data_IF_781482542030
#
_entry.id   IF_781482542030
#
_cell.length_a   1.000
_cell.length_b   1.000
_cell.length_c   1.000
_cell.angle_alpha   90.00
_cell.angle_beta   90.00
_cell.angle_gamma   90.00
#
_symmetry.space_group_name_H-M   'P 1'
#
loop_
_entity.id
_entity.type
_entity.pdbx_description
1 polymer ?
#
# COMPACT_ATOMS: atom_id res chain seq x y z
N UNK A 1 -34.13 -22.95 -14.03
CA UNK A 1 -33.37 -22.10 -14.26
C UNK A 1 -34.06 -21.10 -14.15
N UNK A 2 -33.58 -19.60 -13.36
CA UNK A 2 -33.82 -18.70 -13.05
C UNK A 2 -33.08 -18.31 -11.34
N UNK A 3 -32.44 -17.48 -10.93
CA UNK A 3 -31.74 -16.54 -11.31
C UNK A 3 -30.35 -15.92 -10.38
N UNK A 4 -29.16 -16.75 -11.18
CA UNK A 4 -27.82 -16.52 -10.08
C UNK A 4 -28.22 -14.64 -9.21
N UNK A 5 -28.34 -14.31 -8.58
CA UNK A 5 -28.41 -13.03 -7.83
C UNK A 5 -26.92 -12.29 -7.56
N UNK A 6 -26.63 -11.92 -8.55
CA UNK A 6 -25.97 -10.96 -7.83
C UNK A 6 -24.53 -9.93 -6.95
N UNK A 7 -24.83 -11.09 -5.73
CA UNK A 7 -24.40 -10.95 -4.56
C UNK A 7 -23.14 -10.70 -3.69
N UNK A 8 -22.17 -10.76 -4.52
CA UNK A 8 -21.21 -10.66 -4.33
C UNK A 8 -19.37 -10.68 -5.07
N UNK A 9 -19.63 -9.83 -6.15
CA UNK A 9 -18.65 -9.25 -6.70
C UNK A 9 -17.76 -7.73 -6.22
N UNK A 10 -16.31 -7.58 -6.11
CA UNK A 10 -15.40 -6.96 -5.49
C UNK A 10 -15.60 -5.72 -6.84
N UNK A 11 -15.23 -4.36 -6.60
CA UNK A 11 -15.40 -3.44 -7.81
C UNK A 11 -14.12 -2.23 -7.56
N UNK A 12 -13.67 -2.53 -8.65
CA UNK A 12 -12.18 -1.37 -9.01
C UNK A 12 -12.28 -0.54 -9.47
N UNK A 13 -13.54 0.40 -9.62
CA UNK A 13 -13.16 1.71 -10.72
C UNK A 13 -12.01 2.59 -10.67
N UNK A 14 -11.50 2.95 -11.51
CA UNK A 14 -10.47 4.24 -11.72
C UNK A 14 -11.52 5.34 -12.26
N UNK A 15 -11.61 6.42 -11.42
CA UNK A 15 -12.44 7.64 -12.05
C UNK A 15 -11.42 8.50 -12.03
N UNK A 16 -11.15 9.47 -13.55
CA UNK A 16 -10.18 9.93 -14.02
C UNK A 16 -10.58 10.97 -14.24
N UNK A 17 -10.44 12.42 -13.86
CA UNK A 17 -10.67 13.78 -13.90
C UNK A 17 -10.06 14.53 -14.06
N UNK A 18 -10.32 15.63 -14.70
CA UNK A 18 -9.40 17.06 -14.95
C UNK A 18 -9.47 18.39 -14.16
N UNK A 19 -10.21 18.66 -13.43
CA UNK A 19 -10.33 19.83 -12.37
C UNK A 19 -11.44 19.00 -11.06
N UNK A 20 -11.37 20.29 -10.48
CA UNK A 20 -11.44 20.09 -9.09
C UNK A 20 -13.34 19.98 -8.69
N UNK A 21 -13.84 20.46 -9.97
CA UNK A 21 -15.46 20.63 -10.08
C UNK A 21 -16.41 18.89 -10.73
N UNK A 22 -14.75 18.47 -11.50
CA UNK A 22 -15.20 16.65 -11.89
C UNK A 22 -15.18 16.28 -11.04
N UNK A 23 -14.00 16.27 -9.85
CA UNK A 23 -13.31 15.48 -8.80
C UNK A 23 -15.08 15.36 -7.63
N UNK A 24 -15.03 16.58 -7.64
CA UNK A 24 -16.35 16.54 -6.30
C UNK A 24 -17.81 16.24 -6.52
N UNK A 25 -18.13 16.15 -7.98
CA UNK A 25 -19.11 15.89 -8.45
C UNK A 25 -19.33 14.18 -8.89
N UNK A 26 -18.69 13.73 -9.18
CA UNK A 26 -18.28 12.25 -9.29
C UNK A 26 -18.24 11.46 -7.98
N UNK A 27 -17.12 12.00 -7.34
CA UNK A 27 -16.92 11.37 -5.72
C UNK A 27 -18.34 11.52 -4.87
N UNK A 28 -18.87 12.21 -4.57
CA UNK A 28 -20.02 12.98 -4.28
C UNK A 28 -21.47 12.23 -4.79
N UNK A 29 -21.51 11.87 -6.03
CA UNK A 29 -22.27 11.52 -6.73
C UNK A 29 -21.93 9.44 -5.60
N UNK A 30 -21.19 8.98 -5.91
CA UNK A 30 -21.00 7.77 -5.61
C UNK A 30 -21.41 7.48 -4.00
N UNK A 31 -21.00 8.98 -3.21
CA UNK A 31 -21.26 8.67 -1.80
C UNK A 31 -23.10 8.63 -1.36
N UNK A 32 -23.95 9.27 -2.36
CA UNK A 32 -24.83 9.36 -1.98
C UNK A 32 -25.11 8.05 -2.76
N UNK A 33 -24.87 7.35 -3.55
CA UNK A 33 -25.36 6.52 -4.17
C UNK A 33 -25.45 5.41 -2.81
N UNK A 34 -24.25 5.42 -1.88
CA UNK A 34 -24.16 4.52 -0.89
C UNK A 34 -24.94 4.61 0.15
N UNK A 35 -25.03 6.01 0.10
CA UNK A 35 -26.50 6.64 0.95
C UNK A 35 -27.63 6.32 0.85
N UNK A 36 -28.12 5.99 -0.53
CA UNK A 36 -29.52 5.77 -0.87
C UNK A 36 -29.77 3.92 -0.39
N UNK A 37 -28.12 3.67 -0.62
CA UNK A 37 -28.63 1.95 -0.43
C UNK A 37 -28.02 1.22 0.67
N UNK A 38 -27.99 2.33 1.82
CA UNK A 38 -27.49 2.26 3.32
C UNK A 38 -25.87 1.69 3.59
N UNK A 39 -24.79 1.44 2.49
CA UNK A 39 -24.04 0.83 2.22
C UNK A 39 -22.70 1.75 3.28
N UNK A 40 -22.19 1.13 4.09
CA UNK A 40 -21.02 1.60 4.74
C UNK A 40 -19.96 2.27 3.85
N UNK A 41 -19.51 3.48 4.47
CA UNK A 41 -18.88 4.24 3.61
C UNK A 41 -17.61 4.74 4.20
N UNK A 42 -16.02 4.75 3.68
CA UNK A 42 -14.30 5.48 3.68
C UNK A 42 -14.27 6.12 2.77
N UNK A 43 -13.86 7.48 3.37
CA UNK A 43 -13.01 8.34 2.23
C UNK A 43 -11.63 8.34 2.77
N UNK A 44 -10.12 7.94 2.23
CA UNK A 44 -9.38 8.36 2.16
C UNK A 44 -8.73 9.23 1.25
N UNK A 45 -8.32 10.27 0.99
CA UNK A 45 -7.62 10.57 0.25
C UNK A 45 -6.83 12.20 0.54
N UNK A 46 -6.10 12.71 -0.08
CA UNK A 46 -5.05 13.84 0.73
C UNK A 46 -6.23 14.72 1.02
N UNK A 47 -5.76 14.98 1.81
CA UNK A 47 -6.29 16.84 3.20
C UNK A 47 -7.10 17.89 2.14
N UNK A 48 -6.80 18.28 1.18
CA UNK A 48 -7.63 19.39 0.05
C UNK A 48 -8.41 18.37 -0.74
N UNK A 49 -8.55 17.32 -0.66
CA UNK A 49 -9.17 16.63 -1.56
C UNK A 49 -10.66 16.00 -0.39
N UNK A 50 -10.29 15.70 0.97
CA UNK A 50 -11.54 15.45 2.83
C UNK A 50 -12.19 16.60 1.95
N UNK A 51 -11.90 18.15 2.07
CA UNK A 51 -12.42 19.17 2.53
C UNK A 51 -13.14 19.29 1.38
N UNK A 52 -12.79 19.39 0.29
CA UNK A 52 -13.51 19.45 -1.05
C UNK A 52 -14.78 18.12 -1.17
N UNK A 53 -14.84 16.89 -0.49
CA UNK A 53 -15.68 15.76 -0.87
C UNK A 53 -16.43 16.40 0.56
N UNK A 54 -16.09 16.66 1.48
CA UNK A 54 -17.19 17.26 2.67
C UNK A 54 -17.87 18.55 2.70
N UNK A 55 -17.71 19.23 1.81
CA UNK A 55 -17.96 20.55 1.34
C UNK A 55 -19.21 20.19 0.45
N UNK A 56 -19.10 19.65 -0.65
CA UNK A 56 -19.67 18.88 -1.55
C UNK A 56 -20.65 17.88 -1.21
N UNK A 57 -21.06 16.95 -0.13
CA UNK A 57 -22.09 16.69 1.20
C UNK A 57 -22.76 17.33 1.47
N UNK A 58 -21.96 17.83 2.28
CA UNK A 58 -22.57 19.05 3.62
C UNK A 58 -23.40 18.21 4.53
N UNK A 59 -24.58 18.21 5.06
CA UNK A 59 -25.09 17.53 6.26
C UNK A 59 -25.07 15.75 5.39
N UNK A 60 -24.57 15.24 4.36
CA UNK A 60 -24.86 13.83 3.82
C UNK A 60 -23.37 13.22 4.20
N UNK A 61 -22.20 14.38 5.16
CA UNK A 61 -20.99 13.62 5.65
C UNK A 61 -21.08 12.81 6.75
N UNK A 62 -22.38 13.10 7.26
CA UNK A 62 -22.19 12.28 9.15
C UNK A 62 -22.55 10.97 8.69
N UNK A 63 -21.84 9.95 9.71
CA UNK A 63 -21.71 8.49 9.76
C UNK A 63 -20.34 8.06 8.29
N UNK A 64 -19.71 8.64 7.51
CA UNK A 64 -18.72 8.64 6.89
C UNK A 64 -17.39 8.87 7.41
N UNK A 65 -16.78 7.18 7.16
CA UNK A 65 -15.23 7.65 7.72
C UNK A 65 -14.13 8.18 6.97
N UNK A 66 -13.54 9.42 7.39
CA UNK A 66 -12.78 9.65 6.39
C UNK A 66 -11.36 10.12 7.38
N UNK A 67 -10.41 9.29 6.57
CA UNK A 67 -8.50 9.67 6.82
C UNK A 67 -7.84 10.27 5.99
N UNK A 68 -6.77 11.04 6.36
CA UNK A 68 -6.06 11.47 5.66
C UNK A 68 -5.05 11.29 4.99
N UNK A 69 -5.08 10.64 3.63
CA UNK A 69 -4.34 9.21 2.45
C UNK A 69 -3.01 10.21 2.93
N UNK A 70 -2.29 11.10 2.98
CA UNK A 70 -0.59 11.58 3.39
C UNK A 70 -0.45 11.01 4.45
N UNK A 71 -1.07 10.64 5.70
CA UNK A 71 -1.01 9.86 6.71
C UNK A 71 -0.88 8.95 6.54
N UNK A 72 -2.19 8.13 6.52
CA UNK A 72 -2.73 7.04 6.55
C UNK A 72 -1.67 5.78 5.49
N UNK A 73 -1.76 6.21 4.42
CA UNK A 73 -0.99 5.98 2.96
C UNK A 73 0.24 6.48 3.03
N UNK A 74 0.97 7.19 3.91
CA UNK A 74 2.51 7.38 4.04
C UNK A 74 3.17 6.14 3.07
N UNK A 75 2.80 5.12 3.81
CA UNK A 75 3.44 3.70 3.59
C UNK A 75 2.22 3.38 2.78
N UNK A 76 2.49 2.70 1.40
CA UNK A 76 1.49 1.83 0.72
C UNK A 76 0.98 0.77 1.32
N UNK A 77 2.12 0.00 1.69
CA UNK A 77 1.78 -1.64 2.13
C UNK A 77 0.85 -1.55 3.76
N UNK A 78 0.64 -0.55 4.18
CA UNK A 78 -0.54 -0.01 5.42
C UNK A 78 -1.95 -0.09 4.99
N UNK A 79 -1.85 0.10 4.05
CA UNK A 79 -3.76 0.56 3.35
C UNK A 79 -4.40 -0.35 3.00
N UNK A 80 -3.71 -1.86 2.51
CA UNK A 80 -4.46 -2.85 2.20
C UNK A 80 -4.77 -2.97 4.18
N UNK A 81 -4.05 -3.14 4.81
CA UNK A 81 -4.72 -4.26 5.52
C UNK A 81 -4.96 -2.82 7.08
N UNK A 82 -4.83 -1.84 6.87
CA UNK A 82 -5.00 -1.00 8.15
C UNK A 82 -6.16 -0.25 7.42
N UNK A 83 -6.49 0.32 6.10
CA UNK A 83 -7.72 1.29 5.81
C UNK A 83 -8.64 0.27 5.33
N UNK A 84 -7.73 -0.17 3.95
CA UNK A 84 -9.28 -1.17 3.41
C UNK A 84 -9.91 -1.82 3.80
N UNK A 85 -9.26 -2.84 4.60
CA UNK A 85 -9.51 -4.32 5.49
C UNK A 85 -9.98 -3.95 6.43
N UNK A 86 -9.22 -3.12 7.12
CA UNK A 86 -9.79 -2.61 8.52
C UNK A 86 -10.98 -2.11 8.75
N UNK A 87 -11.73 -1.05 7.46
CA UNK A 87 -12.60 -0.97 7.42
C UNK A 87 -13.77 -1.78 6.89
N UNK A 88 -13.49 -2.52 5.74
CA UNK A 88 -14.32 -3.92 5.38
C UNK A 88 -14.91 -4.89 6.40
N UNK A 89 -13.80 -5.27 7.16
CA UNK A 89 -13.86 -6.33 8.25
C UNK A 89 -14.86 -6.13 9.17
N UNK A 90 -14.64 -4.52 9.67
CA UNK A 90 -15.92 -4.03 11.00
C UNK A 90 -17.37 -4.46 10.17
N UNK A 91 -18.01 -4.57 8.85
CA UNK A 91 -18.75 -4.89 8.18
C UNK A 91 -18.96 -6.02 7.29
N UNK A 92 -18.77 -7.11 8.39
CA UNK A 92 -18.50 -8.31 7.75
C UNK A 92 -20.20 -9.06 6.93
N UNK A 93 -21.13 -8.13 7.31
CA UNK A 93 -22.27 -8.72 6.72
C UNK A 93 -22.78 -7.86 5.49
N UNK A 94 -22.34 -6.44 4.85
CA UNK A 94 -22.77 -5.52 4.20
C UNK A 94 -21.78 -5.15 2.97
N UNK A 95 -22.39 -4.96 2.37
CA UNK A 95 -21.64 -4.02 1.07
C UNK A 95 -20.81 -3.15 1.44
N UNK A 96 -19.74 -2.50 1.51
CA UNK A 96 -19.01 -1.38 1.70
C UNK A 96 -18.39 -0.51 0.54
N UNK A 97 -18.47 0.38 0.71
CA UNK A 97 -17.55 2.17 -0.41
C UNK A 97 -17.01 2.01 0.25
N UNK A 98 -15.42 2.06 -0.74
CA UNK A 98 -14.39 3.44 -0.53
C UNK A 98 -13.92 3.86 -1.50
N UNK A 99 -13.40 5.34 -1.48
CA UNK A 99 -12.59 6.14 -1.86
C UNK A 99 -11.13 6.15 -1.58
N UNK A 100 -10.23 5.65 -2.61
CA UNK A 100 -8.54 5.71 -1.89
C UNK A 100 -8.44 6.32 -3.15
N UNK A 101 -7.33 7.09 -2.78
CA UNK A 101 -6.70 8.14 -3.59
C UNK A 101 -4.83 7.83 -2.70
N UNK A 102 -4.00 6.96 -2.92
CA UNK A 102 -3.03 6.91 -2.05
C UNK A 102 -1.75 7.00 -3.90
N UNK A 103 -2.45 7.47 -4.69
CA UNK A 103 -1.69 7.94 -6.08
C UNK A 103 -2.37 9.47 -6.44
N UNK A 104 -1.35 10.45 -5.38
CA UNK A 104 -1.53 11.92 -5.62
C UNK A 104 -0.45 12.62 -6.03
N UNK A 105 -0.86 13.94 -6.70
CA UNK A 105 0.46 14.76 -7.43
C UNK A 105 1.49 14.88 -5.91
N UNK A 106 2.44 14.42 -6.36
CA UNK A 106 3.64 14.92 -5.21
C UNK A 106 4.37 14.14 -5.01
N UNK A 107 3.87 12.62 -5.08
CA UNK A 107 4.77 11.36 -5.12
C UNK A 107 5.72 11.15 -5.55
N UNK A 108 7.18 11.05 -4.54
CA UNK A 108 8.41 10.50 -5.46
C UNK A 108 8.32 9.75 -6.34
N UNK A 109 9.34 9.49 -6.85
CA UNK A 109 9.88 8.03 -7.97
C UNK A 109 10.29 7.34 -7.03
N UNK A 110 10.58 7.36 -6.02
CA UNK A 110 11.17 6.54 -4.91
C UNK A 110 9.71 5.53 -4.34
N UNK A 111 8.73 6.22 -3.90
CA UNK A 111 7.74 5.81 -3.63
C UNK A 111 6.47 5.20 -5.07
N UNK A 112 6.71 5.71 -5.53
CA UNK A 112 5.88 5.58 -6.63
C UNK A 112 5.27 4.25 -7.24
N UNK A 113 6.77 3.34 -7.43
CA UNK A 113 6.19 2.27 -7.53
C UNK A 113 5.67 1.06 -6.92
N UNK A 114 5.94 1.20 -5.08
CA UNK A 114 5.49 0.63 -4.46
C UNK A 114 3.91 1.08 -4.44
N UNK A 115 3.37 2.31 -4.53
CA UNK A 115 2.07 2.69 -4.60
C UNK A 115 1.16 2.21 -5.82
N UNK A 116 1.88 1.76 -7.06
CA UNK A 116 1.49 0.79 -7.88
C UNK A 116 1.19 -0.40 -7.96
N UNK A 117 2.00 -1.31 -7.20
CA UNK A 117 1.99 -2.40 -6.74
C UNK A 117 1.24 -2.54 -5.91
N UNK A 118 1.08 -1.78 -5.08
CA UNK A 118 -0.51 -1.47 -3.78
C UNK A 118 -1.62 -1.32 -4.58
N UNK A 119 -2.36 -0.33 -5.37
CA UNK A 119 -3.03 -0.31 -6.28
C UNK A 119 -3.39 -1.88 -7.19
N UNK A 120 -2.36 -1.99 -7.71
CA UNK A 120 -2.79 -3.39 -8.32
C UNK A 120 -3.14 -4.25 -7.25
N UNK A 121 -2.72 -4.84 -6.06
CA UNK A 121 -2.96 -5.98 -5.50
C UNK A 121 -4.36 -5.85 -4.89
N UNK A 122 -4.97 -4.66 -4.71
CA UNK A 122 -6.23 -4.39 -4.37
C UNK A 122 -7.01 -5.00 -5.28
N UNK A 123 -7.26 -5.76 -6.16
CA UNK A 123 -7.90 -6.78 -7.17
C UNK A 123 -7.74 -7.68 -6.37
N UNK A 124 -6.29 -8.38 -6.02
CA UNK A 124 -6.08 -9.63 -5.28
C UNK A 124 -6.48 -9.65 -4.03
N UNK A 125 -7.03 -8.27 -3.04
CA UNK A 125 -7.12 -8.31 -1.45
C UNK A 125 -8.24 -8.68 -0.95
N UNK A 126 -9.01 -7.65 -2.53
CA UNK A 126 -11.00 -7.76 -2.66
C UNK A 126 -11.48 -9.03 -3.28
N UNK A 127 -10.78 -9.56 -4.23
CA UNK A 127 -11.22 -10.96 -4.88
C UNK A 127 -12.41 -11.87 -4.15
N UNK A 128 -13.88 -11.68 -4.40
CA UNK A 128 -14.80 -12.41 -3.98
C UNK A 128 -15.30 -11.27 -3.11
N UNK A 129 -14.91 -10.65 -2.31
CA UNK A 129 -15.73 -9.66 -1.52
C UNK A 129 -16.82 -8.77 -1.83
N UNK A 130 -17.44 -8.06 -1.26
CA UNK A 130 -18.80 -7.23 -1.21
C UNK A 130 -18.36 -6.11 -1.16
N UNK A 131 -17.49 -5.84 -2.05
CA UNK A 131 -16.61 -4.08 -1.59
C UNK A 131 -16.77 -3.59 -3.29
N UNK A 132 -16.76 -1.78 -3.07
CA UNK A 132 -16.42 -1.24 -4.36
C UNK A 132 -15.51 -0.30 -3.99
N UNK A 133 -13.84 -0.24 -4.33
CA UNK A 133 -13.61 1.07 -4.01
C UNK A 133 -13.27 1.48 -5.01
N UNK A 134 -13.42 3.11 -5.14
CA UNK A 134 -13.24 4.01 -6.45
C UNK A 134 -12.03 4.95 -6.47
N UNK A 135 -10.83 4.58 -7.34
CA UNK A 135 -9.43 5.61 -6.81
C UNK A 135 -9.87 6.84 -7.97
N UNK A 136 -9.37 7.63 -7.52
CA UNK A 136 -9.26 8.71 -8.49
C UNK A 136 -7.73 9.29 -8.85
N UNK A 137 -8.36 9.72 -10.60
CA UNK A 137 -6.72 9.93 -10.68
C UNK A 137 -6.61 11.32 -11.57
N UNK A 138 -6.06 12.30 -11.97
CA UNK A 138 -6.05 13.40 -12.27
C UNK A 138 -5.45 13.61 -13.33
N UNK A 139 -5.72 13.35 -14.43
CA UNK A 139 -5.15 13.41 -15.69
C UNK A 139 -4.43 14.75 -16.39
N UNK A 140 -4.56 15.56 -15.14
CA UNK A 140 -3.58 17.15 -15.59
C UNK A 140 -2.63 17.27 -14.88
N UNK A 141 -2.56 16.64 -13.58
CA UNK A 141 -1.19 16.71 -12.75
C UNK A 141 -0.82 15.15 -12.28
N UNK A 142 -1.35 14.63 -12.65
CA UNK A 142 -0.20 13.37 -12.47
C UNK A 142 0.24 13.31 -14.24
N UNK A 143 1.83 12.03 -14.30
CA UNK A 143 2.68 12.31 -15.14
C UNK A 143 1.57 11.23 -16.20
N UNK A 144 1.74 11.01 -17.32
CA UNK A 144 1.13 10.38 -18.75
C UNK A 144 1.05 8.60 -18.07
N UNK A 145 2.38 7.89 -17.87
CA UNK A 145 2.71 6.78 -17.51
C UNK A 145 1.91 6.19 -15.94
N UNK A 146 1.61 7.01 -15.00
CA UNK A 146 0.72 7.27 -14.14
C UNK A 146 -0.63 6.76 -14.51
N UNK A 147 -0.82 7.04 -15.58
CA UNK A 147 -2.35 7.37 -16.09
C UNK A 147 -2.70 5.84 -16.92
N UNK A 148 -1.17 5.85 -17.38
CA UNK A 148 -0.90 4.51 -18.14
C UNK A 148 -1.20 3.20 -17.68
N UNK A 149 -0.85 3.35 -16.30
CA UNK A 149 -0.43 2.13 -15.44
C UNK A 149 -2.17 2.11 -14.74
N UNK A 150 -2.67 3.07 -14.15
CA UNK A 150 -4.06 3.02 -13.36
C UNK A 150 -5.45 2.51 -14.94
N UNK A 151 -4.89 2.73 -16.33
CA UNK A 151 -5.44 1.85 -17.04
C UNK A 151 -5.65 0.59 -17.18
N UNK A 152 -4.55 0.11 -16.63
CA UNK A 152 -3.94 -1.45 -17.09
C UNK A 152 -4.54 -2.22 -15.36
N UNK A 153 -4.33 -1.28 -14.11
CA UNK A 153 -4.67 -1.31 -13.16
C UNK A 153 -5.96 -1.94 -12.86
N UNK A 154 -6.83 -0.95 -13.20
CA UNK A 154 -8.69 -1.33 -13.22
C UNK A 154 -9.22 -1.55 -14.53
N UNK A 155 -10.31 -2.94 -13.50
CA UNK A 155 -11.13 -3.13 -14.73
C UNK A 155 -12.35 -2.32 -15.11
N UNK A 156 -12.72 -1.34 -14.78
CA UNK A 156 -13.35 -0.40 -15.28
C UNK A 156 -13.01 1.20 -14.80
N UNK A 157 -13.86 1.87 -15.71
CA UNK A 157 -12.90 3.27 -15.65
C UNK A 157 -14.58 4.53 -15.57
N UNK A 158 -14.23 5.65 -14.61
CA UNK A 158 -15.63 6.40 -14.65
C UNK A 158 -14.73 7.68 -15.49
N UNK A 159 -15.20 8.65 -16.06
CA UNK A 159 -14.99 9.85 -16.93
C UNK A 159 -15.18 11.04 -16.01
N UNK A 160 -14.55 11.91 -16.16
CA UNK A 160 -15.59 13.05 -15.30
C UNK A 160 -17.00 13.58 -15.65
N UNK A 161 -17.15 13.27 -16.83
CA UNK A 161 -18.89 13.91 -17.35
C UNK A 161 -19.45 12.68 -16.46
N UNK A 162 -19.01 11.38 -15.91
CA UNK A 162 -19.48 9.92 -15.09
C UNK A 162 -19.88 8.94 -15.82
N UNK A 163 -19.26 8.75 -17.55
CA UNK A 163 -19.53 7.60 -18.48
C UNK A 163 -18.57 6.57 -18.04
N UNK A 164 -19.30 5.33 -17.54
CA UNK A 164 -18.74 3.96 -17.28
C UNK A 164 -18.24 3.45 -18.55
N UNK A 165 -16.69 2.87 -18.69
CA UNK A 165 -16.28 1.75 -19.55
C UNK A 165 -15.71 0.84 -19.00
N UNK A 166 -15.26 -0.40 -19.91
CA UNK A 166 -14.54 -1.14 -19.34
C UNK A 166 -13.02 -1.21 -19.84
N UNK A 167 -12.19 -1.39 -18.92
CA UNK A 167 -10.33 -1.16 -19.22
C UNK A 167 -10.56 -2.64 -20.58
N UNK A 168 -9.78 -1.95 -21.40
CA UNK A 168 -9.26 -3.31 -22.66
C UNK A 168 -8.11 -3.84 -22.45
N UNK A 169 -7.37 -2.80 -21.08
CA UNK A 169 -6.21 -3.71 -21.18
C UNK A 169 -5.75 -3.59 -19.84
N UNK A 170 -7.04 -4.30 -18.89
CA UNK A 170 -6.70 -4.66 -18.02
C UNK A 170 -5.89 -6.16 -17.56
N UNK A 171 -5.08 -5.52 -16.36
CA UNK A 171 -4.01 -6.35 -16.71
C UNK A 171 -3.15 -6.32 -14.92
N UNK A 172 -3.53 -6.06 -13.70
CA UNK A 172 -3.09 -5.40 -12.49
C UNK A 172 -1.57 -6.31 -11.99
N UNK A 173 -1.36 -7.83 -12.96
CA UNK A 173 -0.91 -8.56 -12.61
C UNK A 173 0.60 -8.19 -13.21
N UNK A 174 0.58 -7.49 -14.33
CA UNK A 174 1.67 -7.07 -15.17
C UNK A 174 2.02 -5.81 -14.80
N UNK A 175 1.23 -4.69 -13.98
CA UNK A 175 1.59 -4.25 -13.21
C UNK A 175 2.35 -4.40 -11.77
N UNK A 176 2.29 -5.02 -11.13
CA UNK A 176 2.81 -5.84 -10.05
C UNK A 176 4.30 -6.35 -10.24
N UNK A 177 4.65 -7.37 -11.52
CA UNK A 177 5.47 -7.54 -12.61
C UNK A 177 6.67 -6.41 -12.66
N UNK A 178 6.03 -5.19 -13.42
CA UNK A 178 6.74 -4.20 -13.88
C UNK A 178 7.20 -3.51 -13.08
N UNK A 179 7.17 -3.33 -11.58
CA UNK A 179 7.43 -2.58 -10.30
C UNK A 179 7.67 -3.96 -9.42
N UNK A 180 8.06 -4.91 -9.76
CA UNK A 180 8.99 -5.50 -8.90
C UNK A 180 10.51 -6.01 -9.94
N UNK A 181 10.96 -4.27 -9.48
CA UNK A 181 12.06 -3.99 -9.81
C UNK A 181 13.25 -3.95 -8.82
N UNK A 182 14.53 -4.91 -9.40
CA UNK A 182 15.92 -4.71 -8.88
C UNK A 182 16.06 -3.30 -7.94
N UNK A 183 16.19 -3.73 -6.87
CA UNK A 183 16.90 -2.16 -5.73
C UNK A 183 18.63 -2.65 -5.97
N UNK A 184 18.85 -1.52 -6.23
CA UNK A 184 20.46 -1.38 -6.92
C UNK A 184 20.99 -1.44 -5.41
N UNK A 185 22.34 -2.37 -5.82
CA UNK A 185 23.39 -2.21 -4.35
C UNK A 185 23.81 -1.46 -4.11
N UNK A 186 24.00 -0.81 -2.74
CA UNK A 186 25.26 0.49 -2.57
C UNK A 186 26.58 0.20 -1.84
N UNK A 187 27.58 0.41 -2.76
CA UNK A 187 28.90 0.13 -2.27
C UNK A 187 29.58 0.38 -0.98
N UNK A 188 29.15 1.54 -0.71
CA UNK A 188 29.64 2.37 0.62
C UNK A 188 28.61 2.20 2.21
N UNK A 189 27.62 1.19 1.35
CA UNK A 189 26.78 0.95 2.70
C UNK A 189 27.08 -0.14 4.13
N UNK A 190 27.41 0.32 5.22
CA UNK A 190 27.15 -0.58 6.32
C UNK A 190 26.86 -1.72 6.09
N UNK A 191 26.96 -2.89 5.73
CA UNK A 191 27.02 -3.97 5.94
C UNK A 191 27.17 -5.37 6.80
N UNK A 192 26.24 -6.25 7.19
CA UNK A 192 26.76 -6.76 8.18
C UNK A 192 25.78 -8.47 7.33
N UNK A 193 26.44 -9.41 7.31
CA UNK A 193 26.21 -10.46 6.86
C UNK A 193 25.82 -11.31 8.39
N UNK A 194 24.89 -12.10 8.56
CA UNK A 194 24.44 -12.94 9.46
C UNK A 194 23.58 -14.29 8.96
N UNK A 195 23.99 -15.48 10.25
CA UNK A 195 22.93 -16.59 10.11
C UNK A 195 21.75 -16.52 11.31
N UNK A 196 21.21 -17.86 11.39
CA UNK A 196 20.55 -18.10 12.97
C UNK A 196 21.28 -17.09 13.92
N UNK A 197 22.71 -17.68 13.77
CA UNK A 197 23.39 -17.40 15.88
C UNK A 197 23.84 -15.87 15.93
N UNK A 198 23.67 -15.10 14.86
CA UNK A 198 24.23 -13.41 14.49
C UNK A 198 22.91 -12.89 14.63
N UNK A 199 22.03 -12.99 14.96
CA UNK A 199 20.10 -12.33 14.92
C UNK A 199 20.37 -11.51 15.89
N UNK A 200 21.01 -11.51 17.24
CA UNK A 200 21.89 -10.71 17.87
C UNK A 200 22.49 -9.73 17.74
N UNK A 201 23.23 -10.17 17.22
CA UNK A 201 24.75 -9.19 16.63
C UNK A 201 24.15 -8.10 15.46
N UNK A 202 23.23 -8.46 14.45
CA UNK A 202 22.90 -8.00 13.28
C UNK A 202 21.94 -6.97 13.77
N UNK A 203 21.16 -7.17 15.18
CA UNK A 203 20.60 -6.21 15.94
C UNK A 203 21.34 -5.22 15.90
N UNK A 204 22.11 -4.92 16.97
CA UNK A 204 22.97 -4.51 17.62
C UNK A 204 23.71 -3.68 16.48
N UNK A 205 23.87 -4.32 15.44
CA UNK A 205 24.45 -3.51 14.35
C UNK A 205 24.19 -2.50 13.95
N UNK A 206 22.66 -2.47 13.26
CA UNK A 206 21.51 -1.80 12.44
C UNK A 206 21.34 -1.03 13.65
N UNK A 207 21.36 -0.79 15.30
CA UNK A 207 21.08 0.02 16.09
C UNK A 207 22.28 1.41 16.14
N UNK A 208 23.26 0.57 16.47
CA UNK A 208 24.89 1.48 16.27
C UNK A 208 25.25 1.93 14.84
N UNK A 209 24.30 1.24 13.71
CA UNK A 209 24.47 2.15 12.37
C UNK A 209 23.56 3.67 12.67
N UNK A 210 22.38 3.53 12.94
CA UNK A 210 21.29 4.23 12.85
C UNK A 210 21.24 5.22 13.95
N UNK A 211 21.75 5.15 15.32
CA UNK A 211 22.24 6.18 15.91
C UNK A 211 23.40 7.44 15.48
N UNK A 212 24.40 6.43 14.97
CA UNK A 212 25.51 7.25 14.16
C UNK A 212 25.00 8.16 13.26
N UNK A 213 23.96 7.88 12.44
CA UNK A 213 23.55 8.62 10.89
C UNK A 213 22.38 9.59 11.53
N UNK A 214 22.30 9.54 13.25
CA UNK A 214 21.31 10.76 13.49
C UNK A 214 20.41 10.09 14.06
N UNK A 215 19.42 9.14 14.12
CA UNK A 215 18.02 8.89 14.78
C UNK A 215 18.26 8.24 15.90
N UNK A 216 17.26 8.75 16.54
CA UNK A 216 16.80 9.24 17.79
C UNK A 216 15.53 8.64 18.35
N UNK A 217 15.38 8.53 19.88
CA UNK A 217 14.11 8.54 20.20
C UNK A 217 13.32 6.70 19.98
N UNK A 218 12.07 6.96 19.44
CA UNK A 218 11.12 6.17 19.37
C UNK A 218 11.59 5.04 17.73
N UNK A 219 11.88 6.17 16.97
CA UNK A 219 12.48 5.66 15.68
C UNK A 219 13.49 4.79 16.09
N UNK A 220 14.14 5.19 16.92
CA UNK A 220 15.36 3.79 17.12
C UNK A 220 14.67 2.15 17.52
N UNK A 221 13.33 2.55 17.97
CA UNK A 221 12.52 0.78 18.53
C UNK A 221 11.91 0.53 16.83
N UNK A 222 11.62 1.25 16.12
CA UNK A 222 11.26 1.27 14.88
C UNK A 222 12.36 0.39 14.04
N UNK A 223 13.11 0.95 14.06
CA UNK A 223 14.52 -0.22 13.47
C UNK A 223 14.56 -1.16 14.08
N UNK A 224 15.04 -1.43 15.50
CA UNK A 224 15.24 -2.81 15.86
C UNK A 224 14.27 -3.87 15.85
N UNK A 225 12.51 -2.85 15.80
CA UNK A 225 11.30 -4.24 15.42
C UNK A 225 12.04 -4.38 13.82
N UNK A 226 11.58 -3.68 12.85
CA UNK A 226 11.86 -3.92 11.45
C UNK A 226 13.17 -4.63 10.98
N UNK A 227 14.35 -4.40 11.76
CA UNK A 227 15.56 -5.37 11.55
C UNK A 227 15.15 -6.65 12.16
N UNK A 228 14.64 -6.72 13.25
CA UNK A 228 14.37 -8.19 14.21
C UNK A 228 13.22 -9.02 13.16
N UNK A 229 12.30 -8.35 12.20
CA UNK A 229 11.77 -8.92 11.76
C UNK A 229 12.15 -9.22 10.51
N UNK A 230 13.03 -8.64 9.93
CA UNK A 230 13.07 -8.78 8.41
C UNK A 230 14.24 -10.00 8.46
N UNK A 231 15.37 -9.88 9.44
CA UNK A 231 16.56 -10.97 9.77
C UNK A 231 15.91 -12.36 10.05
N UNK A 232 14.79 -12.22 11.19
CA UNK A 232 14.33 -13.38 11.40
C UNK A 232 13.50 -14.27 10.14
N UNK A 233 13.16 -13.34 9.50
CA UNK A 233 12.36 -13.99 7.70
C UNK A 233 12.83 -14.47 6.35
N UNK A 234 14.81 -13.80 6.75
CA UNK A 234 15.46 -14.53 6.24
C UNK A 234 16.29 -15.25 6.37
N UNK A 235 16.27 -15.86 8.26
CA UNK A 235 16.97 -17.00 8.42
C UNK A 235 15.71 -18.20 8.42
N UNK A 236 14.51 -17.85 8.92
CA UNK A 236 13.76 -18.74 8.51
C UNK A 236 13.01 -19.43 7.82
N UNK A 237 13.07 -18.57 6.30
CA UNK A 237 12.22 -18.16 5.00
C UNK A 237 13.05 -18.17 3.67
N UNK A 238 14.36 -17.53 4.49
CA UNK A 238 14.99 -16.85 3.21
C UNK A 238 16.65 -17.81 3.30
N UNK A 239 16.41 -18.93 3.26
CA UNK A 239 17.72 -19.87 3.06
C UNK A 239 18.96 -19.62 4.50
N UNK A 240 18.54 -19.31 5.50
CA UNK A 240 19.38 -19.41 6.96
C UNK A 240 20.29 -18.12 7.24
N UNK A 241 20.27 -17.51 5.63
CA UNK A 241 21.03 -16.71 6.27
C UNK A 241 21.12 -15.25 5.20
N UNK A 242 21.52 -13.87 5.93
CA UNK A 242 21.41 -12.51 4.68
C UNK A 242 22.14 -12.29 5.06
N UNK A 243 22.09 -10.86 4.61
CA UNK A 243 22.99 -9.24 4.78
C UNK A 243 21.89 -8.54 4.90
N UNK A 244 22.56 -7.77 5.88
CA UNK A 244 21.93 -6.28 6.09
C UNK A 244 22.93 -5.09 6.20
N UNK A 245 22.16 -4.05 5.07
CA UNK A 245 23.06 -3.39 4.78
C UNK A 245 22.02 -1.78 5.26
N UNK A 246 22.74 -0.93 5.97
CA UNK A 246 22.53 0.22 6.32
C UNK A 246 23.46 1.70 5.88
N UNK A 247 22.76 2.55 5.59
CA UNK A 247 23.18 4.10 5.28
C UNK A 247 21.82 4.81 5.45
N UNK A 248 22.31 6.35 4.93
CA UNK A 248 21.20 7.86 4.91
C UNK A 248 21.58 7.93 3.79
N UNK A 249 20.22 8.51 3.28
CA UNK A 249 19.98 9.47 1.66
C UNK A 249 18.75 10.28 2.10
N UNK A 250 19.14 11.30 1.33
CA UNK A 250 18.27 12.72 1.56
C UNK A 250 17.15 12.48 2.71
N UNK A 251 18.11 12.60 3.83
CA UNK A 251 17.50 12.88 5.28
C UNK A 251 16.64 11.52 5.89
N UNK A 252 16.99 10.39 4.95
CA UNK A 252 16.39 9.01 5.24
C UNK A 252 17.34 8.65 6.15
N UNK A 253 16.91 6.84 7.22
CA UNK A 253 17.44 6.13 7.69
C UNK A 253 17.36 4.99 6.71
N UNK A 254 17.89 4.31 5.61
CA UNK A 254 17.33 3.24 4.77
C UNK A 254 18.41 1.66 5.59
N UNK A 255 17.57 0.81 5.37
CA UNK A 255 18.23 -0.56 5.81
C UNK A 255 17.56 -1.19 5.16
N UNK A 256 18.48 -2.40 4.32
CA UNK A 256 17.85 -3.48 3.39
C UNK A 256 18.56 -4.60 3.80
N UNK A 257 17.74 -5.78 3.86
CA UNK A 257 17.77 -7.12 4.04
C UNK A 257 17.81 -7.83 2.77
N UNK A 258 19.03 -8.52 2.41
CA UNK A 258 18.86 -9.10 1.43
C UNK A 258 19.20 -11.05 1.81
N UNK A 259 18.56 -11.87 1.33
CA UNK A 259 17.97 -12.99 1.41
C UNK A 259 18.16 -14.06 0.12
N UNK A 260 18.40 -15.30 0.28
CA UNK A 260 18.24 -16.20 -1.05
C UNK A 260 16.77 -16.83 -1.10
N UNK A 261 15.53 -16.40 -0.20
CA UNK A 261 14.50 -16.61 -0.39
C UNK A 261 13.70 -16.02 -1.38
N UNK A 262 13.01 -16.97 -1.80
CA UNK A 262 11.68 -16.36 -2.96
C UNK A 262 10.35 -16.21 -2.09
N UNK A 263 10.00 -14.87 -2.08
CA UNK A 263 8.73 -13.98 -1.15
C UNK A 263 7.84 -14.81 -2.75
N UNK A 264 6.67 -15.79 -2.29
CA UNK A 264 5.65 -15.95 -3.42
C UNK A 264 4.61 -15.72 -3.27
N UNK A 265 4.17 -15.20 -2.43
CA UNK A 265 2.74 -14.38 -1.61
C UNK A 265 2.83 -12.68 -1.88
N UNK A 266 2.52 -12.09 -2.90
CA UNK A 266 2.42 -11.06 -3.62
C UNK A 266 1.91 -9.76 -2.42
N UNK A 267 0.66 -10.51 -1.58
CA UNK A 267 -0.02 -9.91 -0.52
C UNK A 267 0.98 -10.22 1.01
N UNK A 268 2.09 -10.92 1.26
CA UNK A 268 2.87 -11.21 2.48
C UNK A 268 2.83 -9.73 2.99
N UNK A 269 2.62 -9.55 4.17
CA UNK A 269 2.58 -8.33 4.78
C UNK A 269 1.96 -7.49 4.82
N UNK A 270 0.62 -7.91 3.73
CA UNK A 270 -0.26 -6.72 3.49
C UNK A 270 -1.89 -7.68 3.74
N UNK A 271 -1.77 -8.41 4.45
CA UNK A 271 -3.43 -8.98 4.94
C UNK A 271 -3.24 -8.89 6.50
N UNK A 272 -4.49 -8.31 7.07
CA UNK A 272 -4.92 -8.13 8.76
C UNK A 272 -4.33 -9.79 9.05
N UNK A 273 -3.15 -9.91 10.03
CA UNK A 273 -3.47 -11.36 10.81
C UNK A 273 -4.58 -12.38 11.18
N UNK A 274 -4.53 -13.39 10.53
CA UNK A 274 -5.51 -14.39 11.35
C UNK A 274 -5.46 -14.49 12.95
N UNK A 275 -6.90 -14.37 13.62
CA UNK A 275 -6.83 -13.98 14.74
C UNK A 275 -6.82 -15.87 15.41
N UNK A 276 -5.49 -15.65 16.47
CA UNK A 276 -4.91 -17.05 17.01
C UNK A 276 -4.17 -18.08 16.36
N UNK A 277 -3.53 -17.86 15.35
CA UNK A 277 -2.26 -17.94 14.34
C UNK A 277 -1.35 -17.31 14.80
N UNK A 278 -0.23 -18.34 15.66
CA UNK A 278 1.18 -18.03 15.88
C UNK A 278 2.01 -17.27 14.42
N UNK A 279 2.53 -16.44 14.28
CA UNK A 279 3.10 -15.87 12.97
C UNK A 279 2.79 -15.22 12.33
N UNK A 280 3.27 -14.66 11.55
CA UNK A 280 2.69 -13.83 9.60
C UNK A 280 2.76 -13.03 10.06
N UNK A 281 3.05 -12.08 11.22
CA UNK A 281 2.85 -10.27 11.67
C UNK A 281 4.21 -9.99 10.78
N UNK A 282 5.39 -10.40 10.94
CA UNK A 282 6.67 -9.11 10.94
C UNK A 282 6.72 -8.59 9.39
N UNK A 283 6.41 -8.77 8.07
CA UNK A 283 6.58 -8.22 7.45
C UNK A 283 5.26 -7.06 7.14
N UNK A 284 4.21 -7.57 8.04
CA UNK A 284 2.98 -6.65 8.27
C UNK A 284 3.24 -5.22 9.35
N UNK A 285 4.37 -5.72 10.20
CA UNK A 285 5.09 -4.93 11.68
C UNK A 285 5.65 -4.26 10.38
N UNK A 286 6.71 -4.78 9.74
CA UNK A 286 7.59 -3.71 8.99
C UNK A 286 6.66 -2.76 8.49
N UNK A 287 6.14 -2.91 7.38
CA UNK A 287 5.16 -2.03 7.28
C UNK A 287 4.85 -0.75 7.92
N UNK A 288 4.43 -1.48 9.24
CA UNK A 288 3.47 -0.13 10.54
C UNK A 288 4.75 0.47 10.95
N UNK A 289 5.66 -0.01 10.42
CA UNK A 289 6.71 1.25 11.51
C UNK A 289 7.79 1.92 10.57
N UNK A 290 7.68 1.38 9.21
CA UNK A 290 8.48 2.45 8.25
C UNK A 290 8.16 2.98 7.25
N UNK A 291 8.64 4.17 7.11
CA UNK A 291 7.92 4.98 6.63
C UNK A 291 7.91 5.04 4.91
N UNK A 292 8.54 4.08 4.15
CA UNK A 292 8.23 3.27 3.00
C UNK A 292 9.13 1.85 3.21
N UNK A 293 7.93 0.93 2.60
CA UNK A 293 8.70 -0.63 2.32
C UNK A 293 8.31 -0.38 0.74
N UNK A 294 10.07 -0.92 0.32
CA UNK A 294 10.40 -1.24 -0.94
C UNK A 294 10.31 -3.26 -1.53
N UNK A 295 9.74 -3.58 -1.64
CA UNK A 295 10.47 -5.24 -1.85
C UNK A 295 10.80 -5.85 -3.31
N UNK A 296 11.94 -6.43 -3.88
CA UNK A 296 12.10 -7.35 -4.90
C UNK A 296 12.25 -8.77 -4.65
N UNK A 297 11.67 -9.41 -5.38
CA UNK A 297 11.80 -11.06 -5.30
C UNK A 297 11.84 -11.26 -6.89
N UNK A 298 12.75 -12.82 -6.69
CA UNK A 298 13.18 -13.12 -8.13
C UNK A 298 13.89 -14.97 -7.78
N UNK A 299 14.72 -15.01 -8.87
CA UNK A 299 15.24 -16.66 -8.67
C UNK A 299 16.62 -16.70 -7.55
N UNK A 300 17.20 -15.38 -7.85
CA UNK A 300 18.39 -14.82 -6.81
C UNK A 300 18.24 -14.75 -5.67
N UNK A 301 16.75 -14.69 -5.06
CA UNK A 301 16.09 -14.26 -3.65
C UNK A 301 15.19 -12.57 -3.96
N UNK A 302 15.39 -12.81 -2.50
CA UNK A 302 14.31 -11.43 -2.19
C UNK A 302 15.10 -10.21 -1.09
N UNK A 303 15.31 -9.02 -1.94
CA UNK A 303 15.10 -7.50 -0.99
C UNK A 303 14.52 -6.92 -0.45
N UNK A 304 14.44 -6.84 0.75
CA UNK A 304 13.74 -5.90 1.12
C UNK A 304 14.24 -4.76 1.89
N UNK A 305 14.01 -3.41 1.32
CA UNK A 305 14.25 -2.14 1.68
C UNK A 305 13.23 -1.15 2.49
N UNK A 306 13.51 -0.69 3.41
CA UNK A 306 12.97 0.26 4.42
C UNK A 306 13.27 0.92 4.40
N UNK A 307 12.46 1.98 4.93
CA UNK A 307 13.27 4.04 5.03
C UNK A 307 12.35 4.67 6.06
N UNK A 308 13.14 5.27 7.00
CA UNK A 308 12.63 5.73 7.92
C UNK A 308 13.24 7.56 7.97
N UNK A 309 12.10 8.32 8.27
CA UNK A 309 12.98 9.85 8.48
C UNK A 309 13.70 9.85 9.10
N UNK A 310 15.17 10.74 9.25
CA UNK A 310 15.65 11.12 10.10
C UNK A 310 15.54 12.40 11.05
#
# INVERSE_FOLDING_TARGET
MSTVTTQGAFLHPALFYRTEQEYMRQTVFFLREGLTRGEPMAVAVPGPHLELIRSGLGGDAEGILFLDMTEAGRNPGRIIPKVLRGFADAHPKERVRIIGEPIWAGRSAVEYPACAQHEALINAAFEGRAVTILCPYDEWRLDPHVIADARVTHPTFISGEGRESVSPTYDWQAVVDRYNQELAPVPDAAAFSYGADELPSVRRFALAQAKRLGLAGDRLMDVELAVAELTTNSVVHGGGRGTLAVWAEQGQLVCEVRDAGRLTDPLAGRRPPEHGRPGGRGLLLVHYVADLVRLHTGDDGTTVRFYLSL
#
